data_IF_436370056494
#
_entry.id   IF_436370056494
#
_cell.length_a   1.000
_cell.length_b   1.000
_cell.length_c   1.000
_cell.angle_alpha   90.00
_cell.angle_beta   90.00
_cell.angle_gamma   90.00
#
_symmetry.space_group_name_H-M   'P 1'
#
loop_
_entity.id
_entity.type
_entity.pdbx_description
1 polymer ?
#
# COMPACT_ATOMS: atom_id res chain seq x y z
N UNK A 1 0.11 -172.19 12.72
CA UNK A 1 -0.28 -171.55 11.38
C UNK A 1 -1.08 -169.91 11.73
N UNK A 2 -1.43 -169.54 13.08
CA UNK A 2 -2.40 -168.69 13.58
C UNK A 2 -1.14 -167.27 13.46
N UNK A 3 -0.39 -167.62 14.31
CA UNK A 3 0.68 -166.59 14.44
C UNK A 3 1.27 -165.96 13.40
N UNK A 4 1.18 -166.59 12.01
CA UNK A 4 1.76 -165.80 10.49
C UNK A 4 1.37 -164.65 9.75
N UNK A 5 -0.17 -165.15 10.16
CA UNK A 5 -1.75 -164.34 9.52
C UNK A 5 -1.48 -162.82 10.63
N UNK A 6 -1.53 -162.98 11.93
CA UNK A 6 -1.83 -162.02 12.68
C UNK A 6 -0.57 -160.74 12.21
N UNK A 7 0.46 -161.48 12.35
CA UNK A 7 1.87 -160.71 11.92
C UNK A 7 2.19 -160.18 10.21
N UNK A 8 1.07 -160.81 9.41
CA UNK A 8 0.93 -160.33 7.59
C UNK A 8 -0.30 -159.40 7.70
N UNK A 9 -1.06 -159.31 8.71
CA UNK A 9 -2.34 -158.63 8.70
C UNK A 9 -1.78 -157.00 9.42
N UNK A 10 -1.51 -157.55 10.82
CA UNK A 10 -0.59 -155.96 11.22
C UNK A 10 0.40 -155.51 10.15
N UNK A 11 1.24 -155.95 9.34
CA UNK A 11 1.98 -154.80 8.14
C UNK A 11 1.13 -154.81 6.80
N UNK A 12 0.12 -155.18 6.62
CA UNK A 12 -0.78 -154.44 5.60
C UNK A 12 -1.70 -153.14 6.36
N UNK A 13 -2.21 -153.62 7.15
CA UNK A 13 -2.98 -152.33 8.22
C UNK A 13 -1.63 -150.57 8.24
N UNK A 14 -0.42 -151.42 8.13
CA UNK A 14 0.44 -150.05 8.35
C UNK A 14 0.68 -149.09 7.22
N UNK A 15 1.28 -150.32 6.15
CA UNK A 15 0.76 -149.91 4.28
C UNK A 15 -0.60 -149.45 4.36
N UNK A 16 -1.51 -149.88 4.82
CA UNK A 16 -2.62 -148.89 4.47
C UNK A 16 -2.81 -147.48 5.15
N UNK A 17 -2.40 -147.49 6.26
CA UNK A 17 -2.08 -146.12 7.04
C UNK A 17 -1.15 -144.89 6.45
N UNK A 18 -0.10 -145.22 5.52
CA UNK A 18 0.82 -145.03 4.94
C UNK A 18 0.54 -144.28 3.89
N UNK A 19 -0.65 -145.14 2.77
CA UNK A 19 -0.87 -144.75 1.61
C UNK A 19 -2.35 -143.42 2.02
N UNK A 20 -2.99 -143.79 3.04
CA UNK A 20 -4.13 -143.16 3.07
C UNK A 20 -3.41 -141.23 3.86
N UNK A 21 -2.46 -141.27 4.35
CA UNK A 21 -1.88 -140.28 4.60
C UNK A 21 -1.25 -139.48 3.28
N UNK A 22 -0.63 -139.98 2.36
CA UNK A 22 -0.15 -139.61 1.34
C UNK A 22 -1.58 -139.02 0.33
N UNK A 23 -2.72 -139.97 0.11
CA UNK A 23 -3.65 -139.40 -0.55
C UNK A 23 -4.02 -137.69 0.17
N UNK A 24 -4.17 -137.78 1.37
CA UNK A 24 -4.12 -136.31 2.04
C UNK A 24 -3.69 -135.36 1.76
N UNK A 25 -2.41 -135.85 1.51
CA UNK A 25 -1.78 -134.10 1.10
C UNK A 25 -1.33 -134.11 0.06
N UNK A 26 -1.68 -135.09 -1.35
CA UNK A 26 -2.40 -134.82 -2.47
C UNK A 26 -3.53 -133.97 -2.93
N UNK A 27 -4.57 -134.01 -1.80
CA UNK A 27 -5.92 -133.43 -1.67
C UNK A 27 -4.97 -131.55 -1.13
N UNK A 28 -4.69 -131.63 -0.24
CA UNK A 28 -3.91 -130.49 0.16
C UNK A 28 -3.15 -129.78 -0.96
N UNK A 29 -2.35 -129.91 -1.60
CA UNK A 29 -1.35 -129.54 -2.38
C UNK A 29 -2.33 -129.39 -3.58
N UNK A 30 -3.28 -130.40 -4.51
CA UNK A 30 -4.33 -129.53 -4.74
C UNK A 30 -4.91 -128.68 -4.95
N UNK A 31 -5.93 -128.67 -3.53
CA UNK A 31 -6.57 -127.27 -3.31
C UNK A 31 -5.38 -125.69 -3.38
N UNK A 32 -4.70 -125.87 -3.06
CA UNK A 32 -3.40 -124.56 -3.32
C UNK A 32 -3.39 -124.38 -4.49
N UNK A 33 -2.96 -125.08 -5.58
CA UNK A 33 -2.55 -125.08 -6.83
C UNK A 33 -3.56 -124.40 -7.27
N UNK A 34 -5.14 -124.27 -6.98
CA UNK A 34 -6.45 -123.67 -8.08
C UNK A 34 -5.82 -121.65 -8.01
N UNK A 35 -4.96 -121.46 -7.27
CA UNK A 35 -4.61 -119.81 -7.55
C UNK A 35 -3.34 -119.46 -7.98
N UNK A 36 -2.44 -120.55 -8.66
CA UNK A 36 -1.28 -120.11 -9.37
C UNK A 36 -1.02 -120.53 -10.78
N UNK A 37 -0.86 -120.25 -11.64
CA UNK A 37 -0.85 -120.70 -12.78
C UNK A 37 0.45 -121.47 -13.41
N UNK A 38 0.64 -122.48 -13.74
CA UNK A 38 1.88 -123.68 -13.91
C UNK A 38 1.06 -124.66 -13.73
N UNK A 39 1.36 -125.77 -14.22
CA UNK A 39 1.27 -127.59 -14.03
C UNK A 39 1.90 -127.99 -12.33
N UNK A 40 2.60 -126.75 -11.87
CA UNK A 40 3.73 -127.56 -10.74
C UNK A 40 3.37 -126.30 -9.69
N UNK A 41 2.58 -125.25 -10.11
CA UNK A 41 2.22 -124.34 -9.27
C UNK A 41 3.35 -122.90 -8.99
N UNK A 42 4.20 -123.24 -9.42
CA UNK A 42 5.38 -122.37 -8.96
C UNK A 42 6.14 -121.05 -10.10
N UNK A 43 4.92 -120.49 -10.81
CA UNK A 43 5.37 -119.52 -11.23
C UNK A 43 4.78 -118.36 -11.06
N UNK A 44 3.63 -118.25 -11.24
CA UNK A 44 2.78 -116.43 -10.83
C UNK A 44 1.61 -116.95 -10.32
N UNK A 45 0.61 -115.59 -9.75
CA UNK A 45 -0.47 -116.14 -9.47
C UNK A 45 -1.33 -115.96 -10.91
N UNK A 46 -2.74 -116.37 -10.87
CA UNK A 46 -3.34 -116.25 -12.67
C UNK A 46 -3.53 -114.79 -12.56
N UNK A 47 -4.08 -115.00 -13.84
CA UNK A 47 -4.87 -113.84 -14.55
C UNK A 47 -5.54 -113.03 -13.59
N UNK A 48 -5.26 -111.23 -13.02
CA UNK A 48 -6.29 -110.59 -12.69
C UNK A 48 -6.06 -110.95 -10.55
N UNK A 49 -5.20 -111.87 -10.41
CA UNK A 49 -4.88 -111.47 -8.83
C UNK A 49 -3.46 -110.94 -8.73
N UNK A 50 -3.10 -110.94 -7.46
CA UNK A 50 -1.56 -110.45 -6.96
C UNK A 50 -1.65 -110.57 -5.51
N UNK A 51 -0.63 -110.11 -4.84
CA UNK A 51 -0.34 -110.54 -3.55
C UNK A 51 0.05 -111.83 -3.43
N UNK A 52 1.41 -112.07 -2.12
CA UNK A 52 2.00 -113.12 -2.06
C UNK A 52 1.55 -114.76 -1.66
N UNK A 53 0.20 -114.54 -1.51
CA UNK A 53 -0.89 -116.05 -1.31
C UNK A 53 -2.30 -115.44 -2.68
N UNK A 54 -1.50 -114.71 -3.46
CA UNK A 54 -3.08 -114.46 -4.98
C UNK A 54 -4.30 -114.59 -4.24
N UNK A 55 -4.21 -114.23 -3.17
CA UNK A 55 -5.89 -113.73 -2.58
C UNK A 55 -6.91 -112.39 -3.29
N UNK A 56 -5.07 -111.58 -3.17
CA UNK A 56 -6.13 -109.92 -3.61
C UNK A 56 -6.28 -109.94 -5.67
N UNK A 57 -7.14 -109.24 -5.60
CA UNK A 57 -7.41 -108.82 -6.74
C UNK A 57 -6.59 -107.29 -7.49
N UNK A 58 -6.59 -107.58 -8.94
CA UNK A 58 -5.61 -106.53 -9.38
C UNK A 58 -6.54 -105.47 -9.28
N UNK A 59 -6.32 -103.90 -9.27
CA UNK A 59 -7.65 -102.75 -9.16
C UNK A 59 -7.12 -102.23 -10.59
N UNK A 60 -8.36 -101.90 -11.22
CA UNK A 60 -8.02 -100.69 -12.48
C UNK A 60 -7.33 -99.19 -11.02
N UNK A 61 -6.33 -98.24 -12.33
CA UNK A 61 -5.80 -97.30 -11.82
C UNK A 61 -6.66 -96.07 -11.01
N UNK A 62 -8.15 -96.30 -11.40
CA UNK A 62 -8.87 -95.03 -11.14
C UNK A 62 -9.74 -95.56 -9.61
N UNK A 63 -9.54 -96.71 -9.17
CA UNK A 63 -9.62 -97.30 -7.72
C UNK A 63 -8.97 -97.29 -6.92
N UNK A 64 -9.29 -96.89 -5.57
CA UNK A 64 -8.18 -97.23 -4.24
C UNK A 64 -8.48 -98.57 -3.60
N UNK A 65 -9.70 -99.20 -3.64
CA UNK A 65 -10.06 -100.44 -3.53
C UNK A 65 -10.90 -100.89 -4.23
N UNK A 66 -11.07 -102.21 -4.89
CA UNK A 66 -11.82 -103.16 -5.95
C UNK A 66 -12.18 -104.19 -5.11
N UNK A 67 -13.29 -104.95 -5.44
CA UNK A 67 -13.66 -106.30 -5.64
C UNK A 67 -13.32 -107.36 -6.61
N UNK A 68 -13.28 -106.84 -7.69
CA UNK A 68 -12.56 -106.92 -9.05
C UNK A 68 -12.18 -106.07 -9.97
N UNK A 69 -11.33 -106.69 -10.90
CA UNK A 69 -11.03 -105.62 -12.20
C UNK A 69 -12.48 -105.02 -12.83
N UNK A 70 -12.09 -103.50 -12.51
CA UNK A 70 -13.23 -103.11 -13.09
C UNK A 70 -14.50 -102.17 -11.85
N UNK A 71 -14.45 -103.32 -10.51
CA UNK A 71 -15.60 -102.86 -9.68
C UNK A 71 -15.08 -101.81 -8.77
N UNK A 72 -14.74 -101.05 -8.60
CA UNK A 72 -14.24 -100.10 -7.51
C UNK A 72 -15.41 -100.00 -6.28
N UNK A 73 -15.00 -100.41 -4.95
CA UNK A 73 -15.25 -99.90 -3.73
C UNK A 73 -14.98 -98.41 -3.12
N UNK A 74 -13.99 -98.23 -3.62
CA UNK A 74 -13.56 -96.86 -3.38
C UNK A 74 -13.05 -96.22 -4.47
N UNK A 75 -13.12 -94.77 -5.05
CA UNK A 75 -12.44 -94.49 -6.30
C UNK A 75 -11.03 -93.92 -5.29
N UNK A 76 -10.01 -93.63 -6.01
CA UNK A 76 -9.08 -93.16 -6.27
C UNK A 76 -8.79 -91.15 -6.00
N UNK A 77 -7.99 -90.19 -5.49
CA UNK A 77 -8.40 -88.96 -5.09
C UNK A 77 -9.39 -88.01 -5.79
N UNK A 78 -9.45 -88.02 -7.28
CA UNK A 78 -10.34 -87.32 -7.88
C UNK A 78 -11.10 -87.22 -8.56
N UNK A 79 -11.48 -88.65 -8.25
CA UNK A 79 -12.48 -89.72 -9.10
C UNK A 79 -14.01 -89.54 -8.19
N UNK A 80 -14.95 -89.77 -8.52
CA UNK A 80 -16.49 -90.37 -7.87
C UNK A 80 -17.31 -90.70 -8.60
N UNK A 81 -18.31 -91.48 -8.07
CA UNK A 81 -19.90 -92.24 -8.24
C UNK A 81 -19.49 -93.50 -8.37
N UNK A 82 -20.16 -94.06 -8.08
CA UNK A 82 -20.40 -95.75 -7.83
C UNK A 82 -19.19 -96.71 -8.48
N UNK A 83 -19.17 -96.13 -9.97
CA UNK A 83 -17.91 -96.65 -10.93
C UNK A 83 -16.86 -96.27 -11.02
N UNK A 84 -16.41 -95.14 -10.20
CA UNK A 84 -15.31 -94.02 -10.10
C UNK A 84 -15.52 -93.19 -11.95
N UNK A 85 -16.24 -93.39 -12.61
CA UNK A 85 -16.38 -92.55 -13.46
C UNK A 85 -16.60 -91.52 -14.05
N UNK A 86 -16.81 -90.57 -13.13
CA UNK A 86 -16.82 -89.11 -12.53
C UNK A 86 -15.85 -88.51 -12.26
N UNK A 87 -15.72 -87.19 -12.32
CA UNK A 87 -14.55 -86.38 -11.58
C UNK A 87 -15.49 -85.69 -10.47
N UNK A 88 -14.39 -85.78 -9.49
CA UNK A 88 -15.48 -84.50 -8.58
C UNK A 88 -15.08 -83.01 -8.67
N UNK A 89 -16.37 -82.46 -7.90
CA UNK A 89 -16.46 -81.23 -8.57
C UNK A 89 -15.23 -80.46 -8.30
N UNK A 90 -15.18 -79.68 -9.65
CA UNK A 90 -13.75 -78.84 -10.05
C UNK A 90 -12.79 -79.53 -10.32
N UNK A 91 -12.64 -80.77 -10.68
CA UNK A 91 -12.04 -81.49 -12.01
C UNK A 91 -12.68 -81.80 -13.30
N UNK A 92 -11.83 -82.20 -14.33
CA UNK A 92 -12.04 -82.52 -15.28
C UNK A 92 -11.20 -83.35 -16.17
N UNK A 93 -11.48 -84.02 -17.28
CA UNK A 93 -10.48 -84.79 -18.72
C UNK A 93 -11.10 -85.89 -18.05
N UNK A 94 -10.09 -87.34 -19.44
CA UNK A 94 -10.40 -88.70 -19.11
C UNK A 94 -9.94 -89.30 -17.74
N UNK A 95 -9.05 -88.42 -16.90
CA UNK A 95 -8.33 -88.94 -15.99
C UNK A 95 -8.39 -88.37 -14.38
N UNK A 96 -9.35 -87.25 -14.81
CA UNK A 96 -9.75 -86.34 -13.83
C UNK A 96 -8.47 -85.73 -12.91
N UNK A 97 -7.53 -85.40 -14.20
CA UNK A 97 -6.08 -84.68 -13.33
C UNK A 97 -6.18 -83.04 -13.81
N UNK A 98 -7.42 -82.64 -14.68
CA UNK A 98 -7.00 -81.19 -15.27
C UNK A 98 -8.00 -80.54 -13.87
N UNK A 99 -7.45 -79.94 -13.56
CA UNK A 99 -8.66 -78.88 -12.52
C UNK A 99 -9.44 -77.89 -13.32
N UNK A 100 -10.57 -77.57 -13.13
CA UNK A 100 -11.29 -76.48 -13.70
C UNK A 100 -10.79 -75.40 -13.14
N UNK A 101 -10.35 -73.85 -13.62
CA UNK A 101 -10.36 -72.81 -12.78
C UNK A 101 -11.58 -72.07 -12.85
N UNK A 102 -11.57 -71.41 -11.80
CA UNK A 102 -12.27 -70.19 -11.58
C UNK A 102 -12.19 -69.05 -13.12
N UNK A 103 -13.25 -68.79 -13.09
CA UNK A 103 -13.54 -67.61 -14.30
C UNK A 103 -12.44 -66.49 -14.21
N UNK A 104 -11.70 -66.21 -13.02
CA UNK A 104 -10.75 -65.32 -13.06
C UNK A 104 -9.68 -65.43 -13.02
N UNK A 105 -9.57 -66.80 -13.43
CA UNK A 105 -8.25 -67.44 -13.37
C UNK A 105 -7.51 -68.13 -14.83
N UNK A 106 -6.54 -67.93 -15.49
CA UNK A 106 -6.07 -68.31 -16.94
C UNK A 106 -5.56 -69.88 -16.89
N UNK A 107 -5.16 -69.98 -15.46
CA UNK A 107 -4.45 -71.32 -15.22
C UNK A 107 -3.79 -71.35 -14.16
N UNK A 108 -4.65 -72.74 -13.31
CA UNK A 108 -4.59 -72.76 -11.72
C UNK A 108 -4.15 -74.64 -11.53
N UNK A 109 -3.40 -74.54 -11.09
CA UNK A 109 -2.66 -75.83 -10.35
C UNK A 109 -3.98 -76.85 -9.48
N UNK A 110 -4.55 -76.23 -9.03
CA UNK A 110 -5.65 -76.50 -8.39
C UNK A 110 -7.42 -76.07 -8.54
N UNK A 111 -8.37 -76.62 -8.42
CA UNK A 111 -9.67 -75.69 -8.15
C UNK A 111 -9.50 -74.46 -7.24
N UNK A 112 -8.76 -74.15 -6.13
CA UNK A 112 -8.84 -73.20 -5.43
C UNK A 112 -7.47 -72.29 -5.74
N UNK A 113 -6.57 -72.35 -6.38
CA UNK A 113 -5.31 -71.88 -6.08
C UNK A 113 -4.74 -71.34 -7.63
N UNK A 114 -5.08 -70.25 -7.94
CA UNK A 114 -4.78 -69.80 -9.53
C UNK A 114 -2.93 -69.24 -9.11
N UNK A 115 -2.82 -69.67 -10.68
CA UNK A 115 -1.28 -69.75 -10.98
C UNK A 115 -0.94 -67.71 -11.94
N UNK A 116 -2.11 -67.89 -12.75
CA UNK A 116 -2.05 -66.75 -13.16
C UNK A 116 -3.11 -66.08 -13.44
N UNK A 117 -3.41 -64.77 -13.05
CA UNK A 117 -4.90 -64.12 -12.69
C UNK A 117 -5.27 -63.29 -14.14
N UNK A 118 -6.74 -63.23 -14.79
CA UNK A 118 -6.90 -62.64 -15.66
C UNK A 118 -7.19 -61.23 -15.56
N UNK A 119 -6.74 -60.82 -16.85
CA UNK A 119 -7.27 -58.84 -16.57
C UNK A 119 -6.43 -58.27 -15.57
N UNK A 120 -6.92 -57.36 -14.67
CA UNK A 120 -6.27 -56.43 -13.70
C UNK A 120 -6.77 -57.05 -12.26
N UNK A 121 -6.71 -58.62 -12.06
CA UNK A 121 -6.54 -58.92 -10.87
C UNK A 121 -5.39 -59.41 -10.41
N UNK A 122 -4.97 -60.13 -9.24
CA UNK A 122 -3.73 -59.95 -8.80
C UNK A 122 -3.97 -60.93 -7.56
N UNK A 123 -3.12 -61.57 -6.91
CA UNK A 123 -2.90 -62.56 -6.19
C UNK A 123 -2.97 -64.03 -6.14
N UNK A 124 -2.94 -65.15 -5.61
CA UNK A 124 -2.91 -66.29 -5.21
C UNK A 124 -4.22 -66.64 -5.60
N UNK A 125 -5.45 -65.92 -5.19
CA UNK A 125 -6.75 -66.24 -5.45
C UNK A 125 -7.51 -65.37 -6.61
N UNK A 126 -6.14 -64.51 -7.43
CA UNK A 126 -7.39 -63.63 -8.09
C UNK A 126 -8.06 -62.14 -7.27
N UNK A 127 -8.05 -62.19 -5.98
CA UNK A 127 -9.01 -61.19 -5.28
C UNK A 127 -8.89 -59.65 -5.32
N UNK A 128 -7.60 -59.46 -5.39
CA UNK A 128 -6.59 -58.32 -5.29
C UNK A 128 -6.85 -57.24 -6.50
N UNK A 129 -6.84 -56.33 -6.46
CA UNK A 129 -6.25 -55.48 -7.60
C UNK A 129 -4.82 -55.29 -7.79
N UNK A 130 -4.52 -55.30 -9.44
CA UNK A 130 -3.37 -54.51 -9.51
C UNK A 130 -2.92 -53.59 -8.92
N UNK A 131 -1.90 -53.10 -8.82
CA UNK A 131 -1.46 -51.50 -8.66
C UNK A 131 -2.28 -50.50 -10.07
N UNK A 132 -2.73 -50.00 -9.08
CA UNK A 132 -3.48 -48.58 -9.32
C UNK A 132 -4.86 -49.03 -10.31
N UNK A 133 -5.57 -49.88 -9.97
CA UNK A 133 -7.02 -50.77 -10.12
C UNK A 133 -8.13 -50.70 -8.81
N UNK A 134 -9.03 -50.51 -8.73
CA UNK A 134 -9.87 -50.54 -7.74
C UNK A 134 -11.30 -51.00 -7.81
N UNK A 135 -11.94 -51.25 -6.66
CA UNK A 135 -13.54 -51.78 -7.17
C UNK A 135 -13.65 -53.05 -7.17
N UNK A 136 -14.90 -54.01 -7.03
CA UNK A 136 -15.23 -55.69 -6.89
C UNK A 136 -14.62 -56.14 -7.76
N UNK A 137 -14.46 -55.20 -9.44
CA UNK A 137 -14.17 -55.78 -10.55
C UNK A 137 -13.07 -55.92 -10.69
N UNK A 138 -11.93 -54.93 -10.20
CA UNK A 138 -10.55 -54.26 -10.51
C UNK A 138 -10.81 -53.18 -12.07
N UNK A 139 -12.06 -52.89 -12.21
CA UNK A 139 -12.36 -52.39 -13.53
C UNK A 139 -12.45 -50.53 -13.13
N UNK A 140 -12.00 -49.79 -12.13
CA UNK A 140 -11.89 -48.49 -11.57
C UNK A 140 -10.65 -48.07 -11.68
N UNK A 141 -9.84 -47.33 -12.62
CA UNK A 141 -8.69 -46.75 -12.37
C UNK A 141 -8.59 -46.13 -11.27
N UNK A 142 -8.07 -46.08 -9.96
CA UNK A 142 -7.26 -45.38 -8.98
C UNK A 142 -6.14 -44.14 -9.98
N UNK A 143 -6.59 -42.94 -9.56
CA UNK A 143 -6.18 -41.77 -10.66
C UNK A 143 -5.14 -40.95 -9.46
N UNK A 144 -3.93 -40.31 -10.20
CA UNK A 144 -3.01 -39.60 -9.88
C UNK A 144 -3.95 -38.26 -8.70
N UNK A 145 -3.15 -38.30 -7.63
CA UNK A 145 -3.57 -37.36 -7.24
C UNK A 145 -3.94 -35.55 -7.70
N UNK A 146 -2.86 -35.71 -9.04
CA UNK A 146 -3.57 -34.39 -9.59
C UNK A 146 -4.63 -34.65 -11.14
N UNK A 147 -5.27 -35.21 -11.11
CA UNK A 147 -6.10 -35.97 -11.79
C UNK A 147 -7.25 -36.14 -11.01
N UNK A 148 -8.86 -35.22 -11.30
CA UNK A 148 -10.15 -35.43 -11.49
C UNK A 148 -10.40 -36.63 -12.00
N UNK A 149 -10.31 -37.25 -13.01
CA UNK A 149 -10.80 -37.89 -13.52
C UNK A 149 -9.36 -38.66 -14.36
N UNK A 150 -9.86 -39.98 -14.44
CA UNK A 150 -8.79 -41.07 -15.58
C UNK A 150 -9.16 -41.73 -16.29
N UNK A 151 -8.55 -42.23 -17.54
CA UNK A 151 -8.98 -42.72 -18.27
C UNK A 151 -8.23 -44.37 -18.08
N UNK A 152 -7.31 -44.37 -17.71
CA UNK A 152 -6.48 -45.41 -17.17
C UNK A 152 -5.37 -45.15 -16.04
N UNK A 153 -4.72 -46.15 -15.24
CA UNK A 153 -3.73 -45.43 -14.21
C UNK A 153 -2.67 -45.05 -14.68
N UNK A 154 -2.37 -43.23 -14.52
CA UNK A 154 -1.23 -42.83 -14.59
C UNK A 154 -1.48 -42.46 -16.28
N UNK A 155 -2.69 -41.94 -16.82
CA UNK A 155 -3.09 -41.27 -17.68
C UNK A 155 -4.33 -40.17 -17.43
N UNK A 156 -4.35 -39.02 -17.22
CA UNK A 156 -5.36 -38.26 -16.87
C UNK A 156 -6.35 -37.74 -17.78
N UNK A 157 -7.75 -37.60 -17.46
CA UNK A 157 -8.57 -37.19 -18.80
C UNK A 157 -8.81 -35.76 -18.38
N UNK A 158 -8.98 -35.06 -17.38
CA UNK A 158 -8.97 -33.77 -16.32
C UNK A 158 -7.90 -33.79 -15.35
N UNK A 159 -7.37 -32.58 -15.79
CA UNK A 159 -6.16 -32.10 -14.35
C UNK A 159 -7.20 -31.58 -12.98
N UNK A 160 -6.62 -31.67 -12.15
CA UNK A 160 -6.74 -31.10 -10.93
C UNK A 160 -6.58 -29.55 -10.88
N UNK A 161 -7.18 -28.54 -10.02
CA UNK A 161 -6.17 -27.35 -10.16
C UNK A 161 -5.68 -26.61 -10.38
N UNK A 162 -4.40 -26.54 -11.08
CA UNK A 162 -3.69 -25.25 -11.83
C UNK A 162 -2.91 -26.36 -12.46
N UNK A 163 -3.19 -27.67 -12.40
CA UNK A 163 -2.56 -28.31 -13.64
C UNK A 163 -3.08 -28.46 -15.02
N UNK A 164 -2.09 -28.68 -16.20
CA UNK A 164 -2.39 -28.78 -17.12
C UNK A 164 -1.64 -29.87 -17.80
N UNK A 165 -1.84 -30.21 -19.72
CA UNK A 165 -1.34 -31.10 -20.28
C UNK A 165 -2.11 -32.42 -19.90
N UNK A 166 -1.71 -33.25 -21.33
CA UNK A 166 -2.48 -34.73 -21.29
C UNK A 166 -2.14 -35.39 -19.84
N UNK A 167 -0.84 -34.99 -19.29
CA UNK A 167 -0.53 -36.26 -18.19
C UNK A 167 -0.68 -35.53 -17.20
N UNK A 168 -1.06 -34.25 -17.02
CA UNK A 168 -0.95 -33.03 -15.64
C UNK A 168 0.31 -32.67 -15.35
N UNK A 169 1.08 -33.13 -16.08
CA UNK A 169 2.35 -32.10 -16.04
C UNK A 169 3.16 -30.78 -15.91
N UNK A 170 2.29 -30.23 -16.25
CA UNK A 170 2.53 -28.84 -16.44
C UNK A 170 1.42 -28.10 -15.45
N UNK A 171 2.11 -26.54 -15.34
CA UNK A 171 1.22 -25.78 -14.60
C UNK A 171 0.27 -24.91 -15.68
N UNK A 172 -1.29 -24.39 -15.49
CA UNK A 172 -1.76 -23.31 -16.34
C UNK A 172 -1.11 -22.20 -16.55
N UNK A 173 -1.04 -21.35 -17.18
CA UNK A 173 -0.58 -20.10 -18.07
C UNK A 173 -0.68 -19.32 -16.54
N UNK A 174 0.40 -18.68 -16.50
CA UNK A 174 0.09 -17.81 -15.07
C UNK A 174 0.76 -18.64 -13.36
N UNK A 175 0.73 -19.76 -13.61
CA UNK A 175 1.08 -20.66 -12.56
C UNK A 175 2.56 -21.18 -12.54
N UNK A 176 3.32 -21.74 -11.51
CA UNK A 176 4.68 -22.31 -11.51
C UNK A 176 5.22 -22.77 -10.33
N UNK A 177 6.27 -23.59 -9.96
CA UNK A 177 6.51 -24.25 -8.95
C UNK A 177 6.37 -25.94 -8.88
N UNK A 178 6.50 -27.06 -8.23
CA UNK A 178 6.45 -27.97 -8.41
C UNK A 178 5.42 -28.52 -8.10
N UNK A 179 4.50 -28.09 -7.48
CA UNK A 179 2.65 -28.06 -7.21
C UNK A 179 2.02 -27.30 -8.28
N UNK A 180 2.67 -26.40 -9.00
CA UNK A 180 1.76 -25.19 -9.44
C UNK A 180 1.01 -24.40 -8.71
N UNK A 181 1.10 -24.16 -7.47
CA UNK A 181 0.39 -23.77 -6.23
C UNK A 181 0.71 -21.78 -6.23
N UNK A 182 2.26 -21.51 -6.51
CA UNK A 182 2.91 -20.57 -7.11
C UNK A 182 2.44 -19.69 -8.09
N UNK A 183 1.53 -18.39 -7.46
CA UNK A 183 1.20 -17.59 -8.85
C UNK A 183 2.64 -16.70 -9.43
N UNK A 184 2.53 -17.07 -10.54
CA UNK A 184 3.43 -15.84 -11.22
C UNK A 184 3.29 -14.14 -11.59
N UNK A 185 3.96 -13.34 -10.42
CA UNK A 185 3.20 -12.26 -10.42
C UNK A 185 3.08 -11.28 -11.67
N UNK A 186 2.46 -10.36 -11.87
CA UNK A 186 2.90 -9.18 -13.34
C UNK A 186 4.54 -8.44 -12.46
N UNK A 187 5.01 -7.69 -13.27
CA UNK A 187 6.03 -7.22 -13.32
C UNK A 187 6.34 -6.15 -12.31
N UNK A 188 4.85 -5.59 -12.11
CA UNK A 188 5.08 -4.22 -11.45
C UNK A 188 4.43 -4.81 -9.59
N UNK A 189 3.88 -5.92 -9.62
CA UNK A 189 3.62 -6.40 -8.48
C UNK A 189 4.82 -7.78 -7.10
N UNK A 190 5.04 -7.33 -6.39
CA UNK A 190 5.59 -8.18 -5.40
C UNK A 190 5.43 -9.12 -4.50
N UNK A 191 4.14 -9.33 -4.85
CA UNK A 191 2.97 -10.36 -3.79
C UNK A 191 1.92 -10.57 -4.75
N UNK A 192 1.46 -11.59 -5.14
CA UNK A 192 0.07 -12.03 -5.76
C UNK A 192 -0.62 -13.40 -5.03
N UNK A 193 -1.95 -13.21 -5.02
CA UNK A 193 -2.60 -14.13 -4.65
C UNK A 193 -2.75 -15.15 -5.87
N UNK A 194 -3.23 -14.44 -6.85
CA UNK A 194 -2.99 -15.54 -8.44
C UNK A 194 -3.16 -14.78 -9.57
N UNK A 195 -2.78 -15.20 -10.51
CA UNK A 195 -1.98 -14.44 -11.71
C UNK A 195 -3.38 -13.34 -11.46
N UNK A 196 -2.54 -12.63 -12.29
CA UNK A 196 -3.31 -10.63 -12.46
C UNK A 196 -4.57 -10.30 -10.99
N UNK A 197 -4.08 -10.99 -10.32
CA UNK A 197 -4.37 -9.92 -8.38
C UNK A 197 -3.30 -10.01 -7.76
N UNK A 198 -2.71 -8.49 -7.45
CA UNK A 198 -1.86 -8.16 -6.52
C UNK A 198 -2.80 -7.89 -5.55
N UNK A 199 -1.68 -8.50 -4.16
CA UNK A 199 -1.64 -7.61 -3.21
C UNK A 199 -0.62 -7.01 -2.13
N UNK A 200 0.67 -6.86 -2.89
CA UNK A 200 1.57 -5.56 -2.71
C UNK A 200 1.87 -5.28 -3.86
N UNK A 201 2.32 -3.71 -4.39
CA UNK A 201 2.65 -3.50 -5.63
C UNK A 201 4.45 -3.01 -5.03
N UNK A 202 4.72 -3.08 -6.14
CA UNK A 202 6.50 -2.59 -5.81
C UNK A 202 6.15 -1.02 -5.78
N UNK A 203 7.39 -0.21 -5.40
CA UNK A 203 6.95 1.26 -5.28
C UNK A 203 6.87 1.67 -5.88
N UNK A 204 6.03 2.83 -5.63
CA UNK A 204 5.45 3.78 -6.51
C UNK A 204 3.98 3.23 -7.26
N UNK A 205 3.72 2.20 -7.43
CA UNK A 205 2.35 1.53 -7.62
C UNK A 205 1.63 1.28 -7.04
N UNK A 206 -0.08 1.32 -7.58
CA UNK A 206 -0.88 1.27 -6.65
C UNK A 206 -2.12 1.07 -7.59
N UNK A 207 -3.41 -0.02 -6.57
CA UNK A 207 -4.51 -0.17 -7.13
C UNK A 207 -4.24 -2.02 -7.51
N UNK A 208 -5.33 -2.60 -7.56
CA UNK A 208 -5.84 -3.94 -7.27
C UNK A 208 -5.00 -4.27 -8.39
N UNK A 209 -3.92 -4.52 -9.82
CA UNK A 209 -3.26 -4.21 -10.57
C UNK A 209 -2.41 -3.78 -11.03
N UNK A 210 -1.37 -3.46 -9.75
CA UNK A 210 -0.67 -1.88 -9.80
C UNK A 210 -0.10 -1.36 -11.12
N UNK A 211 -1.45 -1.14 -11.55
CA UNK A 211 -1.24 0.11 -12.61
C UNK A 211 -1.76 1.16 -12.63
N UNK A 212 -1.98 1.58 -11.69
CA UNK A 212 -2.06 3.39 -11.10
C UNK A 212 -0.87 3.70 -10.42
N UNK A 213 -0.13 4.75 -11.34
CA UNK A 213 1.61 5.42 -10.53
C UNK A 213 0.70 6.34 -9.22
N UNK A 214 1.61 6.07 -8.45
CA UNK A 214 1.82 6.92 -7.27
C UNK A 214 2.57 8.38 -7.71
N UNK A 215 1.29 9.58 -7.90
CA UNK A 215 2.57 10.63 -8.19
C UNK A 215 3.08 11.39 -6.57
N UNK A 216 4.00 11.92 -7.51
CA UNK A 216 4.99 12.83 -6.37
C UNK A 216 3.96 13.90 -5.86
N UNK A 217 4.06 13.93 -4.34
CA UNK A 217 2.61 15.53 -3.81
C UNK A 217 3.23 16.99 -4.39
N UNK A 218 3.73 16.77 -5.18
CA UNK A 218 3.90 18.39 -6.17
C UNK A 218 3.58 18.23 -7.48
N UNK A 219 2.77 16.69 -7.67
CA UNK A 219 2.42 16.31 -9.22
C UNK A 219 1.17 16.20 -9.13
N UNK A 220 -0.10 16.75 -9.96
CA UNK A 220 -1.35 16.61 -9.94
C UNK A 220 -1.63 15.09 -11.43
N UNK A 221 -1.24 14.98 -11.78
CA UNK A 221 -0.90 13.70 -13.22
C UNK A 221 0.46 13.45 -13.70
N UNK A 222 0.57 12.14 -13.17
CA UNK A 222 1.34 11.39 -13.55
C UNK A 222 1.79 10.22 -14.80
N UNK A 223 2.32 9.80 -15.23
CA UNK A 223 2.04 8.68 -16.26
C UNK A 223 2.77 7.86 -16.43
N UNK A 224 3.97 7.91 -15.09
CA UNK A 224 4.78 6.78 -14.54
C UNK A 224 5.24 7.14 -13.09
N UNK A 225 6.01 6.62 -12.10
CA UNK A 225 6.46 7.04 -10.84
C UNK A 225 7.73 7.88 -11.07
N UNK A 226 7.63 8.99 -10.70
CA UNK A 226 8.91 10.04 -11.06
C UNK A 226 8.39 10.74 -12.91
N UNK A 227 7.55 10.70 -13.27
CA UNK A 227 7.34 11.45 -14.43
C UNK A 227 5.64 12.27 -14.30
N UNK A 228 6.06 13.39 -13.70
CA UNK A 228 5.08 14.43 -13.79
C UNK A 228 4.43 14.89 -15.06
N UNK A 229 3.15 14.97 -15.55
CA UNK A 229 2.81 15.58 -16.80
C UNK A 229 1.75 16.78 -16.74
N UNK A 230 1.41 16.87 -14.96
CA UNK A 230 0.92 18.13 -14.79
C UNK A 230 1.42 18.36 -12.65
N UNK A 231 1.71 19.71 -12.71
CA UNK A 231 2.28 20.31 -11.39
C UNK A 231 1.54 20.65 -10.82
N UNK A 232 1.48 20.26 -9.56
CA UNK A 232 0.33 21.03 -8.50
C UNK A 232 0.15 22.91 -8.60
N UNK A 233 -0.28 22.87 -8.13
CA UNK A 233 -0.28 25.16 -8.45
C UNK A 233 1.34 25.29 -7.58
N UNK A 234 1.63 26.35 -8.30
CA UNK A 234 3.20 26.28 -8.06
C UNK A 234 4.25 26.24 -8.26
N UNK A 235 4.16 25.12 -8.91
CA UNK A 235 5.08 24.55 -9.81
C UNK A 235 5.52 24.02 -11.00
N UNK A 236 6.51 24.21 -11.38
CA UNK A 236 6.32 24.00 -12.74
C UNK A 236 8.53 22.70 -12.97
N UNK A 237 8.73 22.60 -14.31
CA UNK A 237 9.63 22.06 -14.67
C UNK A 237 9.06 20.73 -14.87
N UNK A 238 9.53 19.61 -15.55
CA UNK A 238 9.64 18.40 -15.95
C UNK A 238 9.64 17.19 -14.56
N UNK A 239 9.77 17.69 -14.07
CA UNK A 239 9.64 17.08 -12.15
C UNK A 239 8.81 17.81 -11.27
N UNK A 240 8.52 18.93 -11.43
CA UNK A 240 7.60 19.82 -10.90
C UNK A 240 8.32 19.84 -9.35
N UNK A 241 9.91 20.35 -9.77
CA UNK A 241 10.55 20.47 -8.37
C UNK A 241 11.08 21.97 -8.41
N UNK A 242 10.60 23.07 -9.49
CA UNK A 242 10.55 24.39 -9.67
C UNK A 242 9.83 25.49 -9.21
N UNK A 243 9.76 26.16 -7.84
CA UNK A 243 8.55 26.70 -7.81
C UNK A 243 8.57 27.90 -8.59
N UNK A 244 7.50 27.95 -9.02
CA UNK A 244 6.32 29.43 -9.29
C UNK A 244 6.55 30.45 -8.68
N UNK A 245 7.39 31.75 -8.86
CA UNK A 245 7.85 32.68 -7.78
C UNK A 245 6.70 33.33 -8.07
N UNK A 246 6.13 34.41 -7.04
CA UNK A 246 5.57 35.46 -7.23
C UNK A 246 5.51 36.36 -8.15
N UNK A 247 4.98 37.16 -8.42
CA UNK A 247 5.36 38.25 -9.22
C UNK A 247 6.11 39.63 -9.44
N UNK A 248 5.95 39.40 -7.41
CA UNK A 248 6.78 40.94 -6.39
C UNK A 248 8.28 39.57 -6.02
N UNK A 249 8.38 38.49 -6.66
CA UNK A 249 9.63 37.73 -5.92
C UNK A 249 10.42 37.25 -7.16
N UNK A 250 11.68 37.58 -7.38
CA UNK A 250 12.88 37.05 -7.88
C UNK A 250 13.06 36.19 -7.56
N UNK A 251 13.88 35.28 -6.62
CA UNK A 251 13.75 33.90 -6.35
C UNK A 251 13.20 33.98 -5.56
N UNK A 252 12.53 32.54 -5.28
CA UNK A 252 11.47 31.69 -4.48
C UNK A 252 12.33 29.81 -4.04
N UNK A 253 12.16 29.65 -2.71
CA UNK A 253 12.35 28.53 -2.50
C UNK A 253 11.47 27.41 -2.94
N UNK A 254 10.27 28.31 -2.20
CA UNK A 254 9.04 27.01 -2.59
C UNK A 254 7.75 28.35 -2.85
N UNK A 255 6.64 28.00 -3.41
CA UNK A 255 5.79 28.60 -4.03
C UNK A 255 4.84 29.08 -2.54
N UNK A 256 4.88 30.73 -2.69
CA UNK A 256 4.54 31.92 -1.59
C UNK A 256 5.96 31.88 -0.87
N UNK A 257 7.01 31.45 -0.75
CA UNK A 257 8.09 31.72 0.15
C UNK A 257 9.73 32.43 -0.77
N UNK A 258 9.20 33.76 -0.68
CA UNK A 258 10.73 34.33 -1.85
C UNK A 258 11.34 34.77 -0.53
N UNK A 259 12.72 34.84 -1.34
CA UNK A 259 14.15 34.43 -1.31
C UNK A 259 14.47 36.27 -1.11
N UNK A 260 14.51 36.65 -2.69
CA UNK A 260 14.62 38.11 -2.81
C UNK A 260 13.67 38.85 -3.44
N UNK A 261 12.60 39.56 -2.58
CA UNK A 261 11.95 40.29 -3.46
C UNK A 261 12.20 41.62 -4.50
N UNK A 262 11.40 41.68 -5.11
CA UNK A 262 11.92 42.92 -6.37
C UNK A 262 11.61 43.88 -5.96
N UNK A 263 12.29 44.82 -6.42
CA UNK A 263 11.61 46.55 -6.10
C UNK A 263 11.94 47.05 -4.99
N UNK A 264 10.57 47.19 -4.13
CA UNK A 264 10.83 47.79 -2.82
C UNK A 264 10.08 46.80 -1.81
N UNK A 265 10.05 45.63 -1.99
CA UNK A 265 9.07 45.14 -1.46
C UNK A 265 10.12 44.08 -0.74
N UNK A 266 10.15 43.61 0.84
CA UNK A 266 10.59 43.20 1.68
C UNK A 266 10.05 42.11 2.50
N UNK A 267 10.50 41.19 3.34
CA UNK A 267 9.82 39.85 3.88
C UNK A 267 9.74 38.54 3.17
N UNK A 268 9.14 37.63 3.70
CA UNK A 268 9.74 36.49 3.35
C UNK A 268 8.14 35.81 1.88
N UNK A 269 7.25 37.42 2.53
CA UNK A 269 5.91 37.23 1.50
C UNK A 269 6.35 38.36 0.22
N UNK A 270 7.40 38.89 0.61
CA UNK A 270 7.40 40.35 -0.40
C UNK A 270 5.93 41.43 -0.56
N UNK A 271 5.34 41.24 0.77
CA UNK A 271 4.13 41.80 1.08
C UNK A 271 4.28 43.16 2.56
N UNK A 272 5.44 43.48 3.11
CA UNK A 272 5.41 44.93 3.04
C UNK A 272 6.96 45.36 2.85
N UNK A 273 7.05 46.99 2.69
CA UNK A 273 7.89 47.92 2.04
C UNK A 273 9.23 47.58 2.95
N UNK A 274 10.22 47.71 2.25
CA UNK A 274 11.42 48.01 2.59
C UNK A 274 11.38 49.15 3.73
N UNK A 275 12.64 49.49 4.77
CA UNK A 275 12.18 50.52 5.46
C UNK A 275 12.14 52.30 5.13
N UNK A 276 12.80 52.11 3.80
CA UNK A 276 12.54 53.49 3.37
C UNK A 276 11.37 53.73 2.30
N UNK A 277 10.32 52.66 2.49
CA UNK A 277 9.03 52.95 1.65
C UNK A 277 7.80 52.42 2.02
N UNK A 278 7.21 53.29 1.63
CA UNK A 278 5.17 52.74 1.97
C UNK A 278 4.12 53.32 0.73
N UNK A 279 2.89 53.20 1.26
CA UNK A 279 2.44 52.90 0.68
C UNK A 279 2.04 51.09 0.10
N UNK A 280 0.69 51.43 -0.31
CA UNK A 280 -0.04 49.84 -0.97
C UNK A 280 0.91 49.45 -2.04
N UNK A 281 1.44 50.25 -2.54
CA UNK A 281 2.28 49.31 -3.68
C UNK A 281 3.82 49.57 -3.55
N UNK A 282 4.04 50.14 -1.86
CA UNK A 282 5.91 50.06 -1.67
C UNK A 282 6.38 51.17 -2.63
N UNK A 283 5.79 52.09 -3.26
CA UNK A 283 6.31 53.16 -4.68
C UNK A 283 6.16 54.75 -3.62
N UNK A 284 5.94 54.76 -2.60
CA UNK A 284 6.13 55.93 -1.95
C UNK A 284 7.48 55.74 -0.95
N UNK A 285 8.54 57.18 -1.01
CA UNK A 285 9.98 57.09 -0.62
C UNK A 285 9.07 57.69 1.01
N UNK A 286 10.19 57.41 1.82
CA UNK A 286 9.69 57.72 3.57
C UNK A 286 10.74 59.58 3.19
N UNK A 287 12.00 59.24 2.38
CA UNK A 287 12.69 60.62 2.63
C UNK A 287 13.10 60.67 3.68
N UNK A 288 13.54 62.17 4.11
CA UNK A 288 13.73 62.51 5.55
C UNK A 288 13.16 62.60 6.78
N UNK A 289 11.83 61.73 6.54
CA UNK A 289 11.29 61.21 7.30
C UNK A 289 11.35 60.12 8.24
N UNK A 290 12.22 59.38 7.06
CA UNK A 290 13.02 58.29 8.36
C UNK A 290 14.17 58.67 8.74
N UNK A 291 14.27 59.71 8.81
CA UNK A 291 15.35 60.03 9.88
C UNK A 291 14.64 61.11 10.78
N UNK A 292 13.79 61.29 11.03
CA UNK A 292 13.26 62.59 11.81
C UNK A 292 13.51 61.73 13.75
N UNK A 293 14.07 63.24 14.58
CA UNK A 293 14.05 62.73 15.83
C UNK A 293 12.41 63.00 16.40
N UNK A 294 11.56 63.04 15.66
CA UNK A 294 10.59 63.54 16.41
C UNK A 294 9.07 62.88 16.26
N UNK A 295 9.68 62.11 15.52
CA UNK A 295 8.69 60.70 15.18
C UNK A 295 9.10 59.34 14.69
N UNK A 296 8.97 58.16 14.83
CA UNK A 296 9.54 56.93 14.41
C UNK A 296 9.28 56.84 12.31
N UNK A 297 10.48 55.99 11.88
CA UNK A 297 10.34 55.96 10.48
C UNK A 297 8.55 55.20 10.10
N UNK A 298 8.12 54.61 10.89
CA UNK A 298 6.32 53.88 10.76
C UNK A 298 5.64 54.96 11.45
N UNK A 299 5.37 55.91 12.01
CA UNK A 299 4.87 56.95 11.86
C UNK A 299 5.02 57.98 10.97
N UNK A 300 6.72 58.28 10.12
CA UNK A 300 6.56 59.00 8.78
C UNK A 300 5.75 58.20 7.53
N UNK A 301 5.91 57.03 7.87
CA UNK A 301 4.93 56.00 6.94
C UNK A 301 3.42 56.61 6.96
N UNK A 302 3.18 56.10 7.94
CA UNK A 302 1.59 56.38 8.60
C UNK A 302 1.21 57.92 8.19
N UNK A 303 1.98 58.81 8.22
CA UNK A 303 1.88 60.06 7.83
C UNK A 303 1.17 60.29 6.41
N UNK A 304 2.17 59.95 5.56
CA UNK A 304 2.40 59.93 4.12
C UNK A 304 1.25 59.02 3.65
N UNK A 305 0.42 57.96 4.70
CA UNK A 305 -0.44 57.26 3.52
C UNK A 305 -1.63 57.50 3.95
N UNK A 306 -1.74 58.34 5.42
CA UNK A 306 -3.01 58.76 5.98
C UNK A 306 -3.39 59.66 6.28
N UNK A 307 -2.47 60.88 5.66
CA UNK A 307 -2.72 62.27 5.85
C UNK A 307 -2.34 62.92 5.08
N UNK A 308 -0.87 62.57 4.56
CA UNK A 308 -0.80 63.39 3.50
C UNK A 308 -1.05 62.88 1.96
N UNK A 309 -1.62 61.50 1.56
CA UNK A 309 -2.40 61.11 0.69
C UNK A 309 -3.26 62.21 0.30
N UNK A 310 -2.92 62.08 -1.30
CA UNK A 310 -3.46 63.14 -2.22
C UNK A 310 -2.62 64.31 -2.19
N UNK A 311 -1.56 64.88 -1.04
CA UNK A 311 -1.26 66.08 -1.76
C UNK A 311 0.64 65.91 -1.32
N UNK A 312 0.90 64.97 -1.68
CA UNK A 312 2.55 65.00 -1.75
C UNK A 312 2.97 64.82 -2.97
N UNK A 313 3.46 66.23 -3.71
CA UNK A 313 4.17 66.22 -4.92
C UNK A 313 5.71 65.88 -5.22
N UNK A 314 6.34 65.97 -3.92
CA UNK A 314 7.54 65.03 -4.06
C UNK A 314 7.98 64.16 -2.71
N UNK A 315 9.07 63.56 -2.93
CA UNK A 315 9.72 62.66 -1.56
C UNK A 315 9.70 64.18 -0.38
N UNK A 316 9.45 63.91 1.00
CA UNK A 316 9.52 64.20 1.93
C UNK A 316 11.42 64.69 2.17
N UNK A 317 11.81 66.14 2.03
CA UNK A 317 12.53 66.84 2.12
C UNK A 317 12.90 67.95 3.38
N UNK A 318 13.38 67.56 4.40
CA UNK A 318 13.49 68.37 5.74
C UNK A 318 14.09 69.90 5.29
N UNK A 319 12.91 71.16 4.85
CA UNK A 319 13.70 72.26 4.95
C UNK A 319 14.35 72.96 6.21
N UNK A 320 13.25 72.75 7.13
CA UNK A 320 14.06 73.51 8.31
C UNK A 320 13.40 72.16 9.88
N UNK A 321 14.67 72.71 10.78
CA UNK A 321 14.51 71.85 12.46
C UNK A 321 14.78 73.10 13.17
N UNK A 322 14.13 73.54 14.15
CA UNK A 322 13.91 74.49 15.32
C UNK A 322 15.33 74.77 15.80
N UNK A 323 15.40 73.10 16.66
CA UNK A 323 16.62 72.71 17.20
C UNK A 323 17.84 72.66 16.71
N UNK A 324 18.21 72.50 15.20
CA UNK A 324 19.27 72.93 14.48
C UNK A 324 19.69 74.28 13.76
N UNK A 325 18.20 74.58 13.56
CA UNK A 325 18.78 75.98 12.38
C UNK A 325 18.13 76.94 13.48
N UNK A 326 17.97 76.57 14.65
CA UNK A 326 17.74 77.64 15.77
C UNK A 326 16.39 78.32 15.80
N UNK A 327 15.30 78.66 16.79
CA UNK A 327 14.04 78.70 16.72
C UNK A 327 13.81 80.53 16.79
N UNK A 328 14.65 81.17 15.79
CA UNK A 328 14.34 82.51 15.62
C UNK A 328 13.39 82.87 14.21
N UNK A 329 12.82 83.33 14.42
CA UNK A 329 11.79 83.70 12.81
C UNK A 329 12.37 83.65 11.75
N UNK A 330 13.81 84.90 11.47
CA UNK A 330 15.01 84.61 10.41
C UNK A 330 15.25 83.16 10.10
N UNK A 331 15.53 82.54 10.90
CA UNK A 331 16.03 81.01 10.75
C UNK A 331 14.70 80.61 10.05
N UNK A 332 13.79 79.98 10.38
CA UNK A 332 12.76 79.32 9.64
C UNK A 332 12.74 80.12 8.09
N UNK A 333 12.10 81.29 8.20
CA UNK A 333 11.86 82.09 6.92
C UNK A 333 12.95 81.90 6.06
N UNK A 334 14.42 82.10 5.92
CA UNK A 334 15.44 81.69 5.83
C UNK A 334 15.65 80.24 4.79
N UNK A 335 14.88 78.98 5.44
CA UNK A 335 15.08 78.24 5.08
C UNK A 335 13.87 77.51 4.37
N UNK A 336 12.38 78.52 4.62
CA UNK A 336 11.16 77.91 3.89
C UNK A 336 10.35 78.82 3.20
N UNK A 337 11.11 79.95 2.90
CA UNK A 337 10.42 81.01 2.21
C UNK A 337 10.17 80.41 0.36
N UNK A 338 9.75 80.83 -0.33
CA UNK A 338 9.84 80.13 -1.52
C UNK A 338 8.90 78.87 -1.65
N UNK A 339 8.63 78.25 -0.12
CA UNK A 339 8.68 76.79 -0.59
C UNK A 339 6.85 76.50 -0.41
N UNK A 340 6.49 76.11 -1.35
CA UNK A 340 4.78 75.48 -1.22
C UNK A 340 4.76 74.42 -1.28
N UNK A 341 3.54 73.64 -0.65
CA UNK A 341 3.29 71.91 -0.22
C UNK A 341 4.46 71.43 0.71
N UNK A 342 3.99 72.27 1.94
CA UNK A 342 5.04 72.26 3.08
C UNK A 342 4.18 71.43 4.46
N UNK A 343 4.70 70.18 4.79
CA UNK A 343 4.25 70.27 5.87
C UNK A 343 4.81 70.81 6.94
N UNK A 344 4.33 70.92 8.54
CA UNK A 344 5.10 71.50 9.55
C UNK A 344 4.36 70.65 10.57
N UNK A 345 5.68 69.45 11.50
CA UNK A 345 5.55 68.53 12.35
C UNK A 345 6.15 69.29 13.84
N UNK A 346 5.05 69.16 14.90
CA UNK A 346 5.62 70.00 15.94
C UNK A 346 5.56 68.63 17.08
N UNK A 347 6.45 68.76 17.81
CA UNK A 347 6.50 67.63 18.83
C UNK A 347 6.43 68.47 20.48
N UNK A 348 5.77 68.33 21.24
CA UNK A 348 5.66 68.72 22.77
C UNK A 348 6.65 67.62 23.44
N UNK A 349 6.44 68.92 24.20
CA UNK A 349 7.60 68.24 25.87
C UNK A 349 6.50 67.27 26.62
N UNK A 350 5.31 67.00 26.18
CA UNK A 350 4.36 66.48 26.79
C UNK A 350 4.14 65.20 25.67
N UNK A 351 5.09 65.15 24.55
CA UNK A 351 4.60 64.08 23.72
C UNK A 351 3.68 63.69 22.87
N UNK A 352 3.07 64.99 22.90
CA UNK A 352 1.58 65.04 21.54
C UNK A 352 2.75 65.66 20.13
N UNK A 353 2.90 64.88 19.41
CA UNK A 353 2.91 65.28 17.54
C UNK A 353 1.54 65.51 17.10
N UNK A 354 1.87 66.49 16.55
CA UNK A 354 0.62 67.22 15.41
C UNK A 354 1.28 68.60 14.40
N UNK A 355 0.54 69.21 13.75
CA UNK A 355 1.12 69.81 12.41
C UNK A 355 0.23 70.50 11.44
N UNK A 356 0.66 70.96 10.97
CA UNK A 356 0.02 71.63 9.45
C UNK A 356 0.38 71.20 7.82
N UNK A 357 -0.36 71.09 7.33
CA UNK A 357 0.11 71.20 5.73
C UNK A 357 -0.68 72.63 5.07
N UNK A 358 0.26 72.75 4.19
CA UNK A 358 -0.13 73.79 3.43
C UNK A 358 0.51 73.98 1.76
N UNK A 359 -0.68 74.12 1.24
CA UNK A 359 -0.16 73.74 -0.33
C UNK A 359 0.17 75.25 -1.27
N UNK A 360 0.05 76.62 -0.53
CA UNK A 360 0.92 78.04 -0.73
C UNK A 360 1.92 77.81 -0.42
N UNK A 361 3.06 78.65 -1.08
CA UNK A 361 4.42 79.12 -0.74
C UNK A 361 4.40 80.00 0.65
N UNK A 362 5.03 79.86 1.58
CA UNK A 362 5.69 80.72 2.27
C UNK A 362 6.15 82.13 1.97
N UNK A 363 5.94 83.42 2.13
CA UNK A 363 6.29 84.66 1.09
C UNK A 363 7.21 85.22 2.45
N UNK A 364 8.05 86.42 1.49
CA UNK A 364 9.09 87.11 2.46
C UNK A 364 8.16 88.66 2.75
N UNK A 365 8.87 89.14 3.84
CA UNK A 365 8.46 90.62 4.07
C UNK A 365 9.11 91.38 2.89
N UNK A 366 7.74 91.99 2.30
CA UNK A 366 7.90 92.97 1.67
C UNK A 366 8.00 94.26 2.16
N UNK A 367 9.47 95.01 2.74
CA UNK A 367 9.92 96.13 3.08
C UNK A 367 9.24 97.53 3.15
N UNK A 368 8.10 97.02 2.43
CA UNK A 368 6.77 98.54 1.89
C UNK A 368 5.85 98.42 2.34
N UNK A 369 5.27 96.72 3.46
CA UNK A 369 4.14 96.04 4.02
C UNK A 369 4.51 96.90 5.27
N UNK A 370 3.61 97.51 6.17
CA UNK A 370 3.51 97.73 7.26
C UNK A 370 2.75 97.10 8.18
N UNK A 371 2.41 95.40 7.50
CA UNK A 371 1.53 94.36 8.28
C UNK A 371 2.13 93.33 8.77
N UNK A 372 2.29 93.22 10.10
CA UNK A 372 2.62 92.69 10.91
C UNK A 372 1.94 90.75 10.93
N UNK A 373 0.65 91.21 10.45
CA UNK A 373 0.30 89.75 10.14
C UNK A 373 -0.34 89.72 8.87
N UNK A 374 -0.12 88.44 7.98
CA UNK A 374 -0.77 88.53 6.75
C UNK A 374 -1.25 87.31 6.33
N UNK A 375 -2.56 87.23 6.34
CA UNK A 375 -3.54 86.43 5.98
C UNK A 375 -4.15 85.96 4.58
N UNK A 376 -3.53 84.50 4.33
CA UNK A 376 -3.49 83.96 3.02
C UNK A 376 -4.95 82.87 2.83
N UNK A 377 -5.64 82.75 2.00
CA UNK A 377 -6.72 81.98 1.84
C UNK A 377 -6.16 81.20 0.76
N UNK A 378 -5.48 79.26 1.52
CA UNK A 378 -5.21 78.46 1.41
C UNK A 378 -6.97 76.93 1.37
N UNK A 379 -7.14 76.74 0.26
CA UNK A 379 -8.71 75.76 0.43
C UNK A 379 -8.22 74.28 0.71
N UNK A 380 -6.52 74.16 0.60
CA UNK A 380 -6.20 72.80 1.11
C UNK A 380 -5.24 72.49 2.12
N UNK A 381 -5.44 73.44 2.93
CA UNK A 381 -4.40 74.11 3.97
C UNK A 381 -5.30 72.71 5.04
N UNK A 382 -4.44 72.41 5.89
CA UNK A 382 -5.47 71.37 7.13
C UNK A 382 -4.33 71.11 8.37
N UNK A 383 -4.63 71.31 9.29
CA UNK A 383 -4.20 70.94 10.35
C UNK A 383 -4.75 69.43 10.79
N UNK A 384 -3.68 68.52 11.41
CA UNK A 384 -3.55 66.86 11.66
C UNK A 384 -3.07 66.60 13.18
N UNK A 385 -3.42 65.58 13.52
CA UNK A 385 -2.77 64.80 14.93
C UNK A 385 -2.29 63.70 14.59
N UNK A 386 -0.95 63.18 14.90
CA UNK A 386 -0.53 61.88 15.17
C UNK A 386 -0.57 61.72 16.26
N UNK A 387 -0.14 62.02 17.32
CA UNK A 387 -0.27 61.67 18.72
C UNK A 387 -0.86 62.17 19.61
N UNK A 388 -1.03 62.16 20.70
CA UNK A 388 -1.55 62.70 22.06
C UNK A 388 -0.50 62.98 23.08
N UNK A 389 -0.77 63.57 23.82
CA UNK A 389 0.59 63.72 25.25
C UNK A 389 0.21 62.46 26.12
N UNK A 390 -0.41 61.84 25.99
CA UNK A 390 -1.42 60.21 26.71
C UNK A 390 -0.81 59.64 25.51
N UNK A 391 0.50 59.26 24.68
CA UNK A 391 0.87 58.59 23.59
C UNK A 391 -0.11 57.92 23.02
N UNK A 392 -1.64 58.47 22.69
CA UNK A 392 -2.47 57.81 21.80
C UNK A 392 -2.38 58.05 20.66
N UNK A 393 -1.95 57.20 19.44
CA UNK A 393 -1.54 57.01 17.68
C UNK A 393 -3.39 57.49 17.24
N UNK A 394 -3.21 58.90 16.84
CA UNK A 394 -4.59 59.53 15.98
C UNK A 394 -4.29 60.30 14.73
N UNK A 395 -3.34 59.28 13.90
CA UNK A 395 -3.44 59.72 12.25
C UNK A 395 -4.75 60.83 11.65
N UNK A 396 -5.05 62.14 12.43
CA UNK A 396 -6.20 62.65 11.87
C UNK A 396 -6.41 63.74 10.73
N UNK A 397 -6.83 63.98 9.89
CA UNK A 397 -7.21 65.27 10.09
C UNK A 397 -8.16 65.93 10.07
N UNK A 398 -8.03 67.25 9.91
CA UNK A 398 -9.14 68.44 10.78
C UNK A 398 -10.46 68.76 10.10
N UNK A 399 -11.45 68.45 10.02
CA UNK A 399 -12.10 69.51 9.10
C UNK A 399 -12.24 70.90 9.59
N UNK A 400 -12.52 71.58 7.98
CA UNK A 400 -12.52 72.96 8.34
C UNK A 400 -13.84 73.47 8.19
N UNK A 401 -13.75 74.22 9.93
CA UNK A 401 -15.19 74.61 10.29
C UNK A 401 -16.07 75.51 9.71
N UNK A 402 -15.65 76.09 8.45
CA UNK A 402 -16.67 77.49 7.98
C UNK A 402 -16.67 78.64 8.47
N UNK A 403 -16.40 78.77 9.73
CA UNK A 403 -16.68 80.15 10.01
C UNK A 403 -15.60 81.30 9.96
N UNK A 404 -14.59 81.10 9.61
CA UNK A 404 -13.90 82.01 8.98
C UNK A 404 -12.92 81.58 7.59
N UNK A 405 -13.05 82.02 6.76
CA UNK A 405 -12.64 81.42 5.04
C UNK A 405 -11.53 80.99 5.29
N UNK A 406 -11.36 79.74 4.77
CA UNK A 406 -10.01 78.73 4.82
C UNK A 406 -9.11 80.07 4.43
N UNK A 407 -8.06 80.35 5.81
CA UNK A 407 -7.17 81.36 5.96
C UNK A 407 -5.94 81.06 6.38
N UNK A 408 -4.74 81.09 6.41
CA UNK A 408 -3.54 80.53 6.78
C UNK A 408 -2.89 81.56 7.36
N UNK A 409 -2.91 82.32 8.33
CA UNK A 409 -2.08 83.20 8.43
C UNK A 409 -0.76 83.06 9.04
N UNK A 410 0.30 83.88 8.30
CA UNK A 410 1.59 83.97 8.55
C UNK A 410 2.20 84.89 8.86
N UNK A 411 3.38 84.89 9.64
CA UNK A 411 3.58 86.61 10.12
C UNK A 411 5.57 86.57 10.30
N UNK A 412 5.78 87.59 9.52
CA UNK A 412 7.37 87.63 9.09
C UNK A 412 8.10 87.92 10.15
N UNK A 413 7.66 88.44 11.43
CA UNK A 413 8.16 88.73 12.81
C UNK A 413 8.43 87.70 13.82
N UNK A 414 7.13 86.66 13.66
CA UNK A 414 6.92 85.39 14.33
C UNK A 414 6.99 84.22 13.40
N UNK A 415 7.01 83.21 14.75
CA UNK A 415 6.77 81.54 14.10
C UNK A 415 5.83 80.96 13.17
N UNK A 416 6.16 80.07 12.69
CA UNK A 416 4.89 79.89 11.98
C UNK A 416 3.30 79.66 12.74
N UNK A 417 2.83 80.16 11.90
CA UNK A 417 1.12 80.44 12.34
C UNK A 417 0.02 79.24 11.67
N UNK A 418 -0.78 78.93 11.49
CA UNK A 418 -1.73 77.79 11.15
C UNK A 418 -3.14 78.27 11.49
N UNK A 419 -4.11 78.57 10.66
CA UNK A 419 -5.45 79.04 10.69
C UNK A 419 -5.25 80.43 11.45
N UNK A 420 -6.80 80.59 11.66
CA UNK A 420 -6.95 82.23 12.35
C UNK A 420 -6.31 82.14 13.64
N UNK A 421 -4.56 81.72 13.98
CA UNK A 421 -4.15 81.48 15.07
C UNK A 421 -5.01 80.32 15.91
N UNK A 422 -5.23 79.28 15.12
CA UNK A 422 -5.36 77.77 15.41
C UNK A 422 -3.98 76.77 16.03
N UNK A 423 -2.95 77.12 15.23
CA UNK A 423 -1.36 76.86 16.33
C UNK A 423 -0.78 77.95 16.14
N UNK A 424 -0.36 78.28 17.29
CA UNK A 424 0.83 79.56 17.50
C UNK A 424 2.05 78.76 18.24
N UNK A 425 3.22 79.16 17.37
CA UNK A 425 4.57 78.59 18.35
C UNK A 425 5.33 79.74 18.65
N UNK A 426 4.67 80.51 19.50
CA UNK A 426 5.60 81.57 20.03
C UNK A 426 6.94 81.26 20.94
N UNK A 427 7.62 82.31 20.99
CA UNK A 427 7.35 83.72 21.40
C UNK A 427 8.67 84.56 20.74
N UNK A 428 8.46 85.47 19.53
CA UNK A 428 9.20 86.24 19.12
C UNK A 428 10.86 86.32 18.35
N UNK A 429 11.21 87.12 18.59
CA UNK A 429 12.78 87.04 18.48
C UNK A 429 13.69 86.36 19.60
N UNK A 430 13.29 85.21 20.26
CA UNK A 430 14.03 84.54 21.20
C UNK A 430 14.86 83.22 20.10
N UNK A 431 15.71 82.96 21.20
CA UNK A 431 16.46 81.67 21.19
C UNK A 431 16.44 80.46 21.77
N UNK A 432 15.32 80.62 22.71
CA UNK A 432 14.05 79.16 22.94
C UNK A 432 13.39 78.27 22.45
N UNK A 433 13.70 77.12 23.32
CA UNK A 433 12.00 76.54 22.66
C UNK A 433 10.76 77.10 22.88
N UNK A 434 9.97 77.16 21.99
CA UNK A 434 8.92 77.94 22.58
C UNK A 434 7.63 77.49 23.45
N UNK A 435 7.59 78.07 24.76
CA UNK A 435 7.14 77.82 25.93
C UNK A 435 5.72 78.49 25.50
N UNK A 436 5.40 79.28 25.08
CA UNK A 436 4.02 80.25 25.50
C UNK A 436 3.15 79.62 23.82
N UNK A 437 3.20 78.61 23.30
CA UNK A 437 2.47 77.78 22.40
C UNK A 437 1.24 77.65 22.95
N UNK A 438 0.84 77.78 21.80
CA UNK A 438 -1.07 77.24 22.20
C UNK A 438 -1.81 77.16 20.83
N UNK A 439 -2.80 76.33 21.40
CA UNK A 439 -3.90 76.04 20.07
C UNK A 439 -5.13 76.37 20.72
N UNK A 440 -5.92 76.87 19.67
CA UNK A 440 -6.99 77.67 19.90
C UNK A 440 -8.33 77.67 18.99
N UNK A 441 -8.37 76.06 18.20
CA UNK A 441 -8.96 75.86 16.57
C UNK A 441 -10.57 76.84 16.81
N UNK A 442 -10.36 77.13 16.34
CA UNK A 442 -11.57 78.04 15.40
C UNK A 442 -11.58 78.38 13.76
N UNK A 443 -10.33 77.81 12.72
CA UNK A 443 -10.85 77.80 11.45
C UNK A 443 -10.38 76.45 11.09
N UNK A 444 -10.24 75.29 12.16
CA UNK A 444 -9.87 74.11 12.10
C UNK A 444 -10.27 73.20 13.63
N UNK A 445 -11.78 72.78 13.58
CA UNK A 445 -12.25 72.41 14.74
C UNK A 445 -11.96 70.69 14.67
N UNK A 446 -12.01 69.79 15.93
CA UNK A 446 -11.81 68.73 16.17
C UNK A 446 -13.05 68.27 16.01
N UNK A 447 -12.66 67.07 15.40
CA UNK A 447 -13.97 66.02 15.23
C UNK A 447 -15.08 65.62 16.36
N UNK A 448 -14.47 65.67 17.84
CA UNK A 448 -15.43 65.60 18.70
C UNK A 448 -15.09 66.77 19.70
N UNK A 449 -16.05 67.21 20.63
CA UNK A 449 -16.03 68.17 21.98
C UNK A 449 -14.85 67.34 22.93
N UNK A 450 -14.15 68.42 23.52
CA UNK A 450 -13.59 68.53 23.76
C UNK A 450 -11.65 68.51 23.59
N UNK A 451 -11.28 67.68 22.61
CA UNK A 451 -10.27 67.82 22.12
C UNK A 451 -9.07 68.66 21.90
N UNK A 452 -7.73 68.72 22.39
CA UNK A 452 -6.89 69.75 22.50
C UNK A 452 -5.81 69.10 21.47
N UNK A 453 -4.85 69.90 20.63
CA UNK A 453 -3.92 68.78 19.87
C UNK A 453 -2.43 68.89 20.75
N UNK A 454 -2.16 70.22 21.11
CA UNK A 454 -1.00 70.41 22.13
C UNK A 454 -0.96 69.37 23.59
N UNK A 455 -2.24 69.32 23.92
CA UNK A 455 -2.63 68.47 25.52
C UNK A 455 -3.60 69.47 26.17
N UNK A 456 -3.81 70.80 26.01
CA UNK A 456 -4.24 71.77 26.81
C UNK A 456 -4.40 73.09 25.42
N UNK A 457 -4.69 73.97 25.88
CA UNK A 457 -4.84 75.55 25.18
C UNK A 457 -3.40 75.78 25.00
N UNK A 458 -2.44 75.65 26.00
CA UNK A 458 -1.17 76.34 25.53
C UNK A 458 -0.19 75.35 26.39
N UNK A 459 0.71 75.20 25.37
CA UNK A 459 1.77 73.92 25.26
C UNK A 459 3.27 74.49 25.26
N UNK A 460 4.29 73.64 26.01
CA UNK A 460 5.51 73.74 25.43
C UNK A 460 6.04 73.30 24.30
N UNK A 461 6.85 73.77 22.68
CA UNK A 461 7.60 72.81 22.01
C UNK A 461 8.88 72.39 22.74
N UNK A 462 9.11 71.00 22.22
CA UNK A 462 10.83 70.48 22.09
C UNK A 462 10.96 70.70 20.76
N UNK A 463 10.77 70.48 19.52
CA UNK A 463 10.88 70.41 18.53
C UNK A 463 10.06 70.72 17.60
N UNK A 464 10.16 71.14 16.33
CA UNK A 464 9.53 70.88 15.69
C UNK A 464 10.43 71.53 14.11
N UNK A 465 9.63 70.43 12.58
CA UNK A 465 10.31 70.34 11.81
C UNK A 465 9.29 70.48 10.53
N UNK A 466 10.11 71.47 9.76
CA UNK A 466 9.08 71.78 8.15
C UNK A 466 10.04 71.11 7.03
N UNK A 467 9.24 70.08 6.41
CA UNK A 467 9.08 69.33 4.85
C UNK A 467 8.88 69.95 4.42
N UNK A 468 9.06 70.21 2.50
CA UNK A 468 9.09 69.85 1.62
C UNK A 468 8.12 68.54 0.85
N UNK A 469 7.29 68.33 0.54
CA UNK A 469 6.46 67.08 0.40
C UNK A 469 5.78 67.24 -0.90
#
# INVERSE_FOLDING_TARGET
MTSTIAKRQKQADKIQSTIDGLESEVDIIGKRCKHYGGEDCDIACAEGRRGYDCLAPVCDSKCSICESPGNCSQCSTNHDGATCSLCKTGWTGATCSTPVCDSKCTTCGSPSVCSVCSGNYDGTTCSICKTGWSGITCSTPVCDSKCTTCASPGVCSVCSGNWQGSTCSTCKTGWTGATCSTPICDSKCTTCASPGQCSVCSAGWTGATCSTPVCDSKCTTCTSPGQCSVCSSGWTGATCSTPVCDSKCTTCTSPGVCSVCSGNWDGPSCSVCKTSWTGSSCNLALGDFANSPLFSASYGARLITSILSGVMKKTPTRLYRAMGNGYHPYAFHNACNGYSSTVTIVKTSAGAVFGAYLSIPWEDYNAGDIRILKTFSDPNAFLFSMVTSSGVERFVKLGYSGAVGQTVTYNFITHPLFGASDIYLGQGMSFQPAPDAYSKPATFQPLEPNWSYGTTYSFTVSDYEVYSV
#
